data_IF_184770076294
#
_entry.id   IF_184770076294
#
_cell.length_a   1.000
_cell.length_b   1.000
_cell.length_c   1.000
_cell.angle_alpha   90.00
_cell.angle_beta   90.00
_cell.angle_gamma   90.00
#
_symmetry.space_group_name_H-M   'P 1'
#
loop_
_entity.id
_entity.type
_entity.pdbx_description
1 polymer ?
#
# COMPACT_ATOMS: atom_id res chain seq x y z
N UNK A 1 12.05 29.14 -21.36
CA UNK A 1 12.33 28.01 -21.83
C UNK A 1 10.19 27.44 -21.48
N UNK A 2 9.54 27.21 -22.80
CA UNK A 2 8.07 27.25 -22.23
C UNK A 2 8.23 25.71 -21.65
N UNK A 3 7.45 25.87 -20.20
CA UNK A 3 6.53 24.49 -19.75
C UNK A 3 5.76 23.93 -21.15
N UNK A 4 6.63 22.67 -21.69
CA UNK A 4 5.07 21.99 -22.42
C UNK A 4 3.98 21.74 -21.68
N UNK A 5 2.74 21.97 -21.67
CA UNK A 5 1.90 21.76 -21.37
C UNK A 5 1.73 20.45 -21.59
N UNK A 6 2.11 19.42 -21.22
CA UNK A 6 1.70 18.05 -21.42
C UNK A 6 0.26 17.64 -20.98
N UNK A 7 -0.84 17.47 -22.55
CA UNK A 7 -1.59 17.08 -22.04
C UNK A 7 -1.67 15.54 -21.10
N UNK A 8 -2.82 15.65 -20.36
CA UNK A 8 -3.17 14.57 -19.45
C UNK A 8 -3.22 13.54 -19.82
N UNK A 9 -4.01 13.29 -21.38
CA UNK A 9 -4.26 11.83 -21.99
C UNK A 9 -3.88 12.35 -23.73
N UNK A 10 -2.69 12.60 -24.05
CA UNK A 10 -2.42 12.81 -25.29
C UNK A 10 -2.32 11.60 -26.15
N UNK A 11 -1.91 10.23 -25.39
CA UNK A 11 -1.91 9.31 -26.05
C UNK A 11 -3.25 8.49 -25.95
N UNK A 12 -4.40 8.71 -25.15
CA UNK A 12 -4.73 7.22 -24.57
C UNK A 12 -4.07 6.34 -23.97
N UNK A 13 -2.80 6.28 -23.14
CA UNK A 13 -2.10 5.39 -22.81
C UNK A 13 -2.38 5.51 -20.84
N UNK A 14 -3.42 6.87 -20.69
CA UNK A 14 -3.56 7.03 -19.08
C UNK A 14 -5.38 6.53 -18.94
N UNK A 15 -5.13 5.65 -18.10
CA UNK A 15 -6.81 4.39 -17.43
C UNK A 15 -7.28 5.70 -17.11
N UNK A 16 -8.08 6.61 -17.16
CA UNK A 16 -8.31 7.66 -16.29
C UNK A 16 -9.84 7.24 -15.96
N UNK A 17 -10.82 6.75 -16.63
CA UNK A 17 -11.93 5.99 -16.78
C UNK A 17 -11.58 4.88 -15.55
N UNK A 18 -10.81 3.78 -15.49
CA UNK A 18 -10.01 2.99 -14.39
C UNK A 18 -9.86 3.51 -12.93
N UNK A 19 -9.03 4.85 -13.06
CA UNK A 19 -8.45 5.71 -11.60
C UNK A 19 -10.22 6.16 -11.75
N UNK A 20 -10.60 6.81 -11.79
CA UNK A 20 -11.91 7.18 -11.56
C UNK A 20 -12.97 6.07 -11.39
N UNK A 21 -12.76 4.93 -11.44
CA UNK A 21 -13.66 3.71 -11.19
C UNK A 21 -13.20 3.27 -9.78
N UNK A 22 -11.70 3.14 -9.42
CA UNK A 22 -11.11 3.42 -8.42
C UNK A 22 -11.09 4.05 -7.10
N UNK A 23 -10.99 5.17 -7.55
CA UNK A 23 -11.18 6.67 -6.82
C UNK A 23 -12.52 6.43 -6.08
N UNK A 24 -13.82 6.52 -6.66
CA UNK A 24 -15.40 6.09 -6.50
C UNK A 24 -15.66 5.13 -5.77
N UNK A 25 -14.86 3.94 -6.17
CA UNK A 25 -14.85 2.56 -5.23
C UNK A 25 -14.37 2.85 -3.79
N UNK A 26 -13.36 3.47 -3.66
CA UNK A 26 -12.54 3.74 -2.35
C UNK A 26 -13.52 4.72 -1.75
N UNK A 27 -14.02 5.67 -2.41
CA UNK A 27 -14.91 6.73 -1.52
C UNK A 27 -16.03 6.39 -1.29
N UNK A 28 -16.89 5.15 -2.02
CA UNK A 28 -18.10 4.79 -1.57
C UNK A 28 -17.62 3.72 -0.55
N UNK A 29 -16.72 2.64 -0.79
CA UNK A 29 -16.20 1.68 0.71
C UNK A 29 -16.33 3.01 1.99
N UNK A 30 -15.28 3.90 2.16
CA UNK A 30 -14.91 4.76 3.09
C UNK A 30 -16.40 5.02 3.55
N UNK A 31 -17.16 5.64 2.53
CA UNK A 31 -18.59 6.34 3.18
C UNK A 31 -19.35 5.37 3.65
N UNK A 32 -19.62 3.91 3.07
CA UNK A 32 -20.40 2.73 3.67
C UNK A 32 -19.62 2.19 5.04
N UNK A 33 -18.49 2.10 5.08
CA UNK A 33 -17.40 2.20 5.99
C UNK A 33 -18.09 3.56 7.30
N UNK A 34 -18.26 3.88 7.03
CA UNK A 34 -18.57 5.58 8.13
C UNK A 34 -19.80 5.24 8.41
N UNK A 35 -20.68 5.40 7.87
CA UNK A 35 -22.07 4.86 7.66
C UNK A 35 -22.38 4.04 8.62
N UNK A 36 -21.53 2.50 8.32
CA UNK A 36 -22.26 1.42 9.38
C UNK A 36 -21.63 1.64 10.72
N UNK A 37 -20.04 2.07 10.87
CA UNK A 37 -19.70 2.46 11.87
C UNK A 37 -20.64 3.44 12.33
N UNK A 38 -21.00 4.41 12.52
CA UNK A 38 -22.17 4.91 12.77
C UNK A 38 -22.88 4.53 13.42
N UNK A 39 -23.97 4.03 12.29
CA UNK A 39 -25.11 3.08 12.69
C UNK A 39 -24.87 1.71 14.23
N UNK A 40 -23.86 1.37 14.11
CA UNK A 40 -23.26 0.51 15.20
C UNK A 40 -22.32 1.16 16.69
N UNK A 41 -22.59 2.36 16.95
CA UNK A 41 -22.34 3.20 17.80
C UNK A 41 -20.96 3.02 18.03
N UNK A 42 -19.89 3.06 17.10
CA UNK A 42 -18.70 3.07 17.21
C UNK A 42 -18.14 4.19 17.55
N UNK A 43 -17.13 4.16 18.87
CA UNK A 43 -17.06 5.72 19.34
C UNK A 43 -15.45 5.91 18.77
N UNK A 44 -15.31 6.74 18.54
CA UNK A 44 -13.94 7.24 17.88
C UNK A 44 -13.32 7.15 19.20
N UNK A 45 -11.86 7.13 19.18
CA UNK A 45 -11.14 7.51 19.71
C UNK A 45 -10.64 9.06 19.90
N UNK A 46 -10.89 9.72 21.44
CA UNK A 46 -10.67 10.70 21.63
C UNK A 46 -9.21 11.44 21.12
N UNK A 47 -7.80 10.63 21.26
CA UNK A 47 -7.23 11.21 20.83
C UNK A 47 -6.19 9.69 20.29
N UNK A 48 -5.51 9.97 19.30
CA UNK A 48 -4.55 8.87 18.48
C UNK A 48 -2.98 8.76 19.50
N UNK A 49 -2.49 8.41 20.13
CA UNK A 49 -1.47 8.64 20.82
C UNK A 49 -0.29 8.53 19.78
N UNK A 50 0.64 9.18 20.00
CA UNK A 50 2.22 9.14 18.77
C UNK A 50 2.66 8.04 18.41
N UNK A 51 2.65 6.91 19.39
CA UNK A 51 3.01 6.02 19.36
C UNK A 51 2.11 5.12 18.63
N UNK A 52 0.95 5.35 18.48
CA UNK A 52 -0.04 4.34 17.05
C UNK A 52 0.07 4.69 16.09
N UNK A 53 0.16 6.39 16.26
CA UNK A 53 0.46 6.68 14.38
C UNK A 53 1.72 5.92 14.00
N UNK A 54 2.90 5.80 15.06
CA UNK A 54 4.33 5.84 14.39
C UNK A 54 3.91 4.33 13.81
N UNK A 55 2.88 3.14 14.89
CA UNK A 55 3.07 1.96 14.52
C UNK A 55 2.05 1.91 12.77
N UNK A 56 0.96 2.84 13.08
CA UNK A 56 0.08 2.69 12.22
C UNK A 56 1.08 3.10 10.58
N UNK A 57 1.58 3.88 10.62
CA UNK A 57 2.73 4.66 9.87
C UNK A 57 3.32 3.43 9.06
N UNK A 58 4.58 2.77 10.37
CA UNK A 58 5.01 1.53 9.90
C UNK A 58 4.55 0.61 9.24
N UNK A 59 3.42 0.23 9.98
CA UNK A 59 2.34 -0.97 9.30
C UNK A 59 1.76 -0.44 7.72
N UNK A 60 1.70 0.78 7.68
CA UNK A 60 0.97 0.57 6.46
C UNK A 60 1.93 0.70 5.42
N UNK A 61 3.65 1.10 5.66
CA UNK A 61 4.28 0.99 4.89
C UNK A 61 4.78 -0.22 4.58
N UNK A 62 4.85 -1.20 5.55
CA UNK A 62 5.42 -2.51 5.34
C UNK A 62 4.29 -3.41 4.63
N UNK A 63 2.63 -3.16 4.72
CA UNK A 63 1.11 -3.66 4.24
C UNK A 63 1.29 -3.63 2.76
N UNK A 64 1.46 -2.43 2.30
CA UNK A 64 1.47 -1.20 1.52
C UNK A 64 3.07 -2.44 0.07
N UNK A 65 3.97 -2.41 0.95
CA UNK A 65 4.99 -3.00 0.11
C UNK A 65 4.65 -4.35 0.04
N UNK A 66 4.35 -4.95 1.04
CA UNK A 66 4.32 -6.70 1.16
C UNK A 66 2.73 -6.89 0.04
N UNK A 67 1.86 -6.12 -0.23
CA UNK A 67 1.29 -6.28 -1.57
C UNK A 67 1.67 -6.16 -2.68
N UNK A 68 2.53 -4.97 -3.20
CA UNK A 68 2.71 -4.60 -3.76
C UNK A 68 4.08 -5.07 -4.66
N UNK A 69 5.38 -5.48 -3.70
CA UNK A 69 6.58 -6.18 -3.98
C UNK A 69 6.86 -7.35 -3.46
N UNK A 70 6.37 -8.13 -2.47
CA UNK A 70 6.65 -9.20 -1.98
C UNK A 70 6.51 -10.09 -3.03
N UNK A 71 7.55 -11.27 -3.06
CA UNK A 71 7.84 -12.14 -3.91
C UNK A 71 6.61 -13.44 -4.00
N UNK A 72 5.95 -13.52 -2.68
CA UNK A 72 5.42 -14.75 -2.01
C UNK A 72 4.11 -13.48 -2.30
N UNK A 73 3.39 -12.81 -2.45
CA UNK A 73 2.32 -12.34 -3.00
C UNK A 73 2.45 -11.96 -4.06
N UNK A 74 3.16 -12.35 -5.00
CA UNK A 74 2.93 -12.07 -6.61
C UNK A 74 1.83 -12.94 -7.32
N UNK A 75 1.35 -13.86 -6.67
CA UNK A 75 0.19 -14.77 -6.88
C UNK A 75 -1.21 -13.34 -7.34
N UNK A 76 -1.16 -12.36 -6.11
CA UNK A 76 -2.53 -11.40 -6.14
C UNK A 76 -2.28 -10.86 -7.49
N UNK A 77 -1.10 -10.41 -7.75
CA UNK A 77 -0.64 -9.24 -8.80
C UNK A 77 -1.07 -10.23 -10.21
N UNK A 78 -0.42 -11.23 -10.32
CA UNK A 78 -0.46 -11.85 -11.69
C UNK A 78 -1.42 -11.43 -12.57
N UNK A 79 -2.16 -11.50 -12.35
CA UNK A 79 -3.33 -11.45 -13.12
C UNK A 79 -3.73 -9.96 -13.56
N UNK A 80 -2.75 -8.59 -12.92
CA UNK A 80 -3.07 -7.55 -13.10
C UNK A 80 -1.76 -6.39 -13.57
N UNK A 81 -0.92 -7.58 -13.30
CA UNK A 81 0.93 -6.98 -13.38
C UNK A 81 1.88 -8.17 -14.77
N UNK A 82 2.77 -7.63 -14.96
CA UNK A 82 4.15 -8.49 -15.72
C UNK A 82 5.29 -8.31 -14.72
N UNK A 83 6.06 -9.21 -14.42
CA UNK A 83 7.31 -9.08 -13.66
C UNK A 83 8.28 -8.45 -14.69
N UNK A 84 8.69 -7.40 -13.89
CA UNK A 84 10.45 -6.79 -15.04
C UNK A 84 11.12 -7.09 -14.54
N UNK A 85 11.50 -7.36 -13.09
CA UNK A 85 12.58 -7.40 -12.24
C UNK A 85 12.89 -8.03 -10.92
N UNK A 86 13.49 -8.82 -10.74
CA UNK A 86 13.75 -9.10 -9.25
C UNK A 86 15.11 -8.05 -8.34
N UNK A 87 14.10 -7.86 -7.09
CA UNK A 87 14.89 -7.20 -6.34
C UNK A 87 15.25 -7.52 -5.21
N UNK A 88 16.40 -7.42 -4.68
CA UNK A 88 17.22 -7.47 -3.31
C UNK A 88 16.16 -7.67 -2.27
N UNK A 89 16.04 -8.91 -1.25
CA UNK A 89 15.52 -8.68 -0.24
C UNK A 89 14.42 -9.43 -0.29
N UNK A 90 13.80 -9.86 -1.67
CA UNK A 90 12.68 -10.87 -1.77
C UNK A 90 11.43 -10.08 -2.64
N UNK A 91 11.83 -9.08 -2.81
CA UNK A 91 11.09 -7.51 -3.62
C UNK A 91 11.10 -8.25 -5.28
N UNK A 92 10.22 -7.67 -5.95
CA UNK A 92 9.66 -8.17 -7.43
C UNK A 92 9.39 -6.84 -7.89
N UNK A 93 9.57 -6.30 -9.24
CA UNK A 93 9.48 -4.95 -9.49
C UNK A 93 8.24 -5.71 -11.01
N UNK A 94 7.09 -4.93 -10.66
CA UNK A 94 5.67 -5.89 -11.44
C UNK A 94 5.36 -4.39 -12.26
N UNK A 95 5.28 -4.23 -13.72
CA UNK A 95 4.64 -3.58 -14.32
C UNK A 95 3.53 -4.12 -14.84
N UNK A 96 2.47 -2.50 -14.71
CA UNK A 96 1.18 -2.97 -14.98
C UNK A 96 0.85 -3.72 -16.27
N UNK A 97 -0.33 -4.26 -17.00
CA UNK A 97 -0.79 -4.87 -18.24
C UNK A 97 -2.30 -5.21 -18.48
N UNK A 98 -2.15 -4.62 -19.51
CA UNK A 98 -3.95 -4.70 -20.39
C UNK A 98 -3.85 -3.52 -20.59
N UNK A 99 -5.34 -2.87 -20.44
CA UNK A 99 -6.04 -1.57 -20.97
C UNK A 99 -7.12 -1.58 -19.75
N UNK A 100 -7.81 -0.13 -19.99
CA UNK A 100 -8.85 0.11 -18.38
C UNK A 100 -8.55 0.07 -17.19
N UNK A 101 -9.75 -0.47 -16.48
CA UNK A 101 -9.34 -0.83 -15.06
C UNK A 101 -8.82 -1.75 -14.76
N UNK A 102 -7.79 -2.90 -15.80
CA UNK A 102 -7.24 -3.84 -15.26
C UNK A 102 -6.03 -3.22 -15.46
N UNK A 103 -5.77 -2.58 -16.31
CA UNK A 103 -3.85 -1.59 -15.91
C UNK A 103 -4.37 -0.63 -15.12
N UNK A 104 -5.69 0.01 -15.12
CA UNK A 104 -5.38 1.09 -13.53
C UNK A 104 -5.07 0.34 -11.82
N UNK A 105 -6.26 -1.24 -11.76
CA UNK A 105 -5.84 -2.12 -10.62
C UNK A 105 -4.43 -2.17 -10.99
N UNK A 106 -3.79 -2.21 -12.01
CA UNK A 106 -2.26 -2.75 -12.06
C UNK A 106 -1.45 -2.00 -11.56
N UNK A 107 -1.82 -0.56 -11.80
CA UNK A 107 -0.91 0.79 -11.19
C UNK A 107 -1.09 0.70 -10.03
N UNK A 108 -2.21 0.03 -9.17
CA UNK A 108 -2.86 0.46 -7.84
C UNK A 108 -1.67 -0.65 -7.28
N UNK A 109 -1.52 -2.09 -7.62
CA UNK A 109 -0.47 -3.15 -6.75
C UNK A 109 0.40 -3.48 -7.33
N UNK A 110 1.17 -2.55 -8.29
CA UNK A 110 2.42 -1.96 -8.49
C UNK A 110 3.02 -1.33 -7.67
N UNK A 111 2.52 -0.29 -7.00
CA UNK A 111 3.07 1.09 -6.75
C UNK A 111 2.13 0.87 -4.97
N UNK A 112 3.35 0.88 -4.50
CA UNK A 112 3.40 1.30 -2.62
C UNK A 112 2.72 1.91 -2.41
N UNK A 113 2.68 3.36 -2.78
CA UNK A 113 2.13 4.83 -2.74
C UNK A 113 0.68 4.52 -2.81
N UNK A 114 0.23 4.00 -4.02
CA UNK A 114 -0.83 4.31 -4.90
C UNK A 114 -1.57 2.99 -3.32
N UNK A 115 -1.06 1.83 -3.16
CA UNK A 115 -1.33 0.84 -2.47
C UNK A 115 -1.70 1.41 -0.81
N UNK A 116 -0.73 2.28 -0.52
CA UNK A 116 -1.06 2.56 0.78
C UNK A 116 -2.21 3.27 1.25
N UNK A 117 -2.86 3.96 1.05
CA UNK A 117 -4.13 4.71 1.11
C UNK A 117 -5.05 3.70 1.29
N UNK A 118 -5.10 2.32 0.32
CA UNK A 118 -5.92 1.38 0.82
C UNK A 118 -5.28 0.92 2.09
N UNK A 119 -4.49 0.57 2.12
CA UNK A 119 -3.75 -0.24 3.46
C UNK A 119 -4.58 0.65 5.00
N UNK A 120 -3.76 1.97 4.55
CA UNK A 120 -3.71 2.55 6.07
C UNK A 120 -5.49 3.23 6.00
N UNK A 121 -6.52 3.12 4.96
CA UNK A 121 -7.96 3.32 5.21
C UNK A 121 -8.45 1.90 6.24
N UNK A 122 -7.79 0.77 5.58
CA UNK A 122 -8.01 -0.28 6.13
C UNK A 122 -7.43 -0.27 7.69
N UNK A 123 -6.70 -0.21 8.02
CA UNK A 123 -6.24 0.05 9.35
C UNK A 123 -6.51 1.13 10.36
N UNK A 124 -6.98 2.29 9.71
CA UNK A 124 -7.98 3.52 10.52
C UNK A 124 -9.38 2.59 10.85
N UNK A 125 -9.57 2.07 9.52
CA UNK A 125 -10.84 1.83 10.00
C UNK A 125 -10.99 -0.05 10.82
N UNK A 126 -10.33 -0.48 11.02
CA UNK A 126 -9.85 -1.40 11.81
C UNK A 126 -9.77 -0.72 13.21
N UNK A 127 -8.59 0.11 13.44
CA UNK A 127 -8.87 1.03 15.12
C UNK A 127 -9.72 1.75 15.43
N UNK A 128 -10.31 1.89 14.52
CA UNK A 128 -11.96 2.37 14.89
C UNK A 128 -12.68 1.21 15.62
N UNK A 129 -12.78 0.06 15.24
CA UNK A 129 -13.99 -0.70 15.48
C UNK A 129 -13.42 -1.73 16.51
N UNK A 130 -12.08 -2.18 16.26
CA UNK A 130 -11.16 -3.25 16.82
C UNK A 130 -9.44 -2.84 17.68
N UNK A 131 -9.94 -1.52 18.24
CA UNK A 131 -8.30 -0.99 18.13
C UNK A 131 -7.51 -2.33 18.81
N UNK A 132 -7.29 -3.31 19.62
CA UNK A 132 -6.71 -4.03 20.57
C UNK A 132 -6.42 -5.01 18.83
N UNK A 133 -6.67 -5.35 18.38
CA UNK A 133 -6.46 -6.40 17.35
C UNK A 133 -5.65 -5.46 16.47
N UNK A 134 -5.99 -4.18 15.86
CA UNK A 134 -5.13 -3.35 14.93
C UNK A 134 -4.05 -3.02 15.46
N UNK A 135 -4.03 -2.75 16.93
CA UNK A 135 -2.69 -2.28 17.49
C UNK A 135 -1.93 -3.60 17.19
N UNK A 136 -2.41 -5.20 17.62
CA UNK A 136 -1.40 -6.23 17.83
C UNK A 136 -0.77 -6.73 16.20
N UNK A 137 -1.57 -6.09 14.69
CA UNK A 137 -1.59 -6.10 13.43
C UNK A 137 -0.24 -5.36 13.51
N UNK A 138 -0.20 -3.90 13.46
CA UNK A 138 0.18 -2.59 13.82
C UNK A 138 1.84 -3.19 14.39
N UNK A 139 1.74 -3.67 15.45
CA UNK A 139 2.87 -3.73 16.29
C UNK A 139 3.42 -5.36 15.22
N UNK A 140 2.90 -6.31 15.13
CA UNK A 140 3.55 -7.52 13.88
C UNK A 140 3.98 -6.52 12.74
N UNK A 141 3.40 -5.87 12.26
CA UNK A 141 3.89 -5.83 10.87
C UNK A 141 5.23 -3.90 10.88
N UNK A 142 5.48 -3.54 12.20
CA UNK A 142 5.97 -2.77 12.58
C UNK A 142 7.53 -3.76 13.19
N UNK A 143 7.51 -4.88 13.69
CA UNK A 143 8.33 -5.64 14.14
C UNK A 143 9.27 -6.35 12.72
N UNK A 144 8.25 -6.70 11.79
CA UNK A 144 8.98 -6.94 10.54
C UNK A 144 9.49 -5.60 9.73
N UNK A 145 8.97 -4.91 9.62
CA UNK A 145 9.82 -3.34 8.98
C UNK A 145 11.16 -3.70 10.31
N UNK A 146 11.49 -3.34 11.68
CA UNK A 146 12.57 -3.40 11.60
C UNK A 146 13.65 -4.86 11.70
N UNK A 147 12.65 -5.77 11.17
CA UNK A 147 13.50 -6.87 11.32
C UNK A 147 14.05 -6.92 9.90
N UNK A 148 13.36 -5.98 8.65
CA UNK A 148 14.15 -5.88 7.08
C UNK A 148 15.58 -4.95 7.79
N UNK A 149 15.27 -4.14 8.14
CA UNK A 149 16.15 -3.22 8.49
C UNK A 149 17.46 -3.64 9.14
N UNK A 150 17.21 -4.69 9.78
CA UNK A 150 18.26 -5.38 10.43
C UNK A 150 19.43 -6.39 9.32
N UNK A 151 18.02 -6.79 8.66
CA UNK A 151 18.81 -7.95 7.53
C UNK A 151 19.75 -6.77 6.95
N UNK A 152 18.82 -5.47 6.45
CA UNK A 152 19.87 -4.69 5.50
C UNK A 152 21.40 -4.25 6.29
N UNK A 153 21.19 -3.78 7.46
CA UNK A 153 22.26 -3.77 8.23
C UNK A 153 23.31 -4.77 8.43
N UNK A 154 23.21 -5.62 8.49
CA UNK A 154 23.95 -6.95 8.70
C UNK A 154 24.41 -7.14 6.82
N UNK A 155 23.70 -7.35 6.11
CA UNK A 155 24.20 -7.66 4.56
C UNK A 155 24.87 -6.01 4.21
N UNK A 156 24.92 -5.32 4.75
CA UNK A 156 26.04 -3.69 4.48
C UNK A 156 27.10 -3.81 5.41
N UNK A 157 27.52 -4.76 6.69
CA UNK A 157 28.53 -4.86 7.50
C UNK A 157 29.29 -6.47 6.74
N UNK A 158 28.61 -7.40 6.17
CA UNK A 158 29.14 -8.17 5.45
C UNK A 158 30.07 -8.05 4.29
N UNK A 159 29.36 -7.44 3.66
CA UNK A 159 30.02 -6.55 2.37
C UNK A 159 31.54 -5.93 3.15
N UNK A 160 31.33 -5.29 3.81
CA UNK A 160 32.31 -4.50 4.37
C UNK A 160 33.46 -5.19 5.51
N UNK A 161 33.38 -6.09 5.50
CA UNK A 161 34.46 -7.16 6.19
C UNK A 161 34.63 -7.84 4.90
N UNK A 162 33.99 -8.33 3.95
CA UNK A 162 34.73 -9.16 3.14
C UNK A 162 35.49 -8.22 1.50
N UNK A 163 35.91 -7.07 1.84
CA UNK A 163 35.99 -5.99 0.64
C UNK A 163 37.02 -5.42 1.33
#
# INVERSE_FOLDING_TARGET
MAGAERSYDDGGEVPLAGYAALATTFAAGAALFAAAARRRGVRLPDRVPPWDLLLLGAATYKGSRLLTKDKVTSFLRAPFTRRSEEIPAGEVMDEPRGDGVRRAVGDLVSCPFCSSVWVAGALVGGYACAPRATRLVCAGLGAVTLADWLQYAWSFTEQRVEG
#
